data_IF_378488066685
#
_entry.id   IF_378488066685
#
_cell.length_a   1.000
_cell.length_b   1.000
_cell.length_c   1.000
_cell.angle_alpha   90.00
_cell.angle_beta   90.00
_cell.angle_gamma   90.00
#
_symmetry.space_group_name_H-M   'P 1'
#
loop_
_entity.id
_entity.type
_entity.pdbx_description
1 polymer ?
#
# COMPACT_ATOMS: atom_id res chain seq x y z
N UNK A 1 8.18 -37.33 26.02
CA UNK A 1 8.77 -37.32 25.07
C UNK A 1 8.60 -36.00 24.24
N UNK A 2 7.16 -35.50 23.98
CA UNK A 2 7.50 -34.17 22.67
C UNK A 2 8.01 -33.10 23.28
N UNK A 3 7.31 -32.65 24.79
CA UNK A 3 7.53 -31.47 25.39
C UNK A 3 9.39 -31.12 25.59
N UNK A 4 9.60 -32.65 25.98
CA UNK A 4 11.25 -33.00 26.00
C UNK A 4 12.31 -32.24 24.99
N UNK A 5 11.50 -33.04 23.80
CA UNK A 5 12.41 -32.47 22.70
C UNK A 5 12.42 -30.74 21.88
N UNK A 6 10.68 -29.98 22.62
CA UNK A 6 10.67 -28.88 22.45
C UNK A 6 11.70 -28.20 23.46
N UNK A 7 11.94 -28.36 24.41
CA UNK A 7 12.34 -27.88 25.13
C UNK A 7 13.90 -27.85 25.05
N UNK A 8 14.55 -29.30 24.59
CA UNK A 8 16.03 -29.08 24.15
C UNK A 8 16.01 -28.23 22.80
N UNK A 9 15.21 -28.68 21.50
CA UNK A 9 15.90 -27.62 20.74
C UNK A 9 15.67 -25.98 21.09
N UNK A 10 14.47 -25.29 22.05
CA UNK A 10 14.66 -24.22 22.34
C UNK A 10 15.77 -23.84 22.88
N UNK A 11 16.38 -24.57 23.62
CA UNK A 11 17.89 -24.29 24.49
C UNK A 11 18.90 -24.53 23.49
N UNK A 12 18.91 -24.74 22.45
CA UNK A 12 19.66 -24.68 20.81
C UNK A 12 19.33 -24.03 20.05
N UNK A 13 18.70 -22.66 20.46
CA UNK A 13 17.88 -21.71 19.13
C UNK A 13 17.15 -22.11 18.21
N UNK A 14 16.19 -23.54 18.23
CA UNK A 14 15.39 -23.61 17.40
C UNK A 14 14.39 -24.03 18.25
N UNK A 15 13.20 -23.18 16.68
CA UNK A 15 11.66 -23.63 17.31
C UNK A 15 11.30 -24.61 16.05
N UNK A 16 10.69 -25.98 17.05
CA UNK A 16 10.01 -26.75 16.29
C UNK A 16 8.01 -26.84 16.26
N UNK A 17 7.94 -26.48 14.87
CA UNK A 17 6.61 -26.36 14.77
C UNK A 17 6.24 -27.27 14.79
N UNK A 18 4.76 -27.96 15.04
CA UNK A 18 4.21 -29.12 14.28
C UNK A 18 3.38 -28.64 12.95
N UNK A 19 3.58 -28.79 11.63
CA UNK A 19 2.94 -28.48 10.71
C UNK A 19 1.63 -28.78 10.21
N UNK A 20 1.37 -29.89 11.13
CA UNK A 20 -0.35 -30.51 11.00
C UNK A 20 -0.76 -30.00 11.88
N UNK A 21 -0.35 -29.30 13.29
CA UNK A 21 -1.50 -28.68 14.39
C UNK A 21 -1.10 -27.48 14.29
N UNK A 22 -1.69 -26.84 13.34
CA UNK A 22 -1.48 -25.42 12.96
C UNK A 22 -2.83 -24.56 14.13
N UNK A 23 -2.72 -25.14 15.46
CA UNK A 23 -4.06 -24.33 16.15
C UNK A 23 -3.08 -23.39 16.76
N UNK A 24 -3.26 -22.20 15.98
CA UNK A 24 -2.63 -20.68 16.57
C UNK A 24 -3.96 -20.82 17.87
N UNK A 25 -3.87 -20.17 19.06
CA UNK A 25 -5.07 -19.72 19.74
C UNK A 25 -5.97 -19.19 19.14
N UNK A 26 -5.47 -18.18 18.08
CA UNK A 26 -6.35 -17.45 16.98
C UNK A 26 -7.27 -17.89 15.92
N UNK A 27 -6.75 -18.69 15.16
CA UNK A 27 -7.53 -20.18 14.63
C UNK A 27 -8.73 -20.45 14.99
N UNK A 28 -8.96 -21.07 16.48
CA UNK A 28 -10.01 -21.79 17.07
C UNK A 28 -11.26 -20.56 17.28
N UNK A 29 -10.81 -19.64 17.02
CA UNK A 29 -12.02 -18.60 18.02
C UNK A 29 -12.05 -17.98 16.07
N UNK A 30 -13.40 -17.81 15.76
CA UNK A 30 -13.87 -16.81 14.95
C UNK A 30 -13.35 -15.39 15.28
N UNK A 31 -12.44 -14.83 14.78
CA UNK A 31 -11.90 -13.65 14.83
C UNK A 31 -13.03 -12.44 14.37
N UNK A 32 -13.70 -11.84 15.44
CA UNK A 32 -14.95 -11.10 15.57
C UNK A 32 -14.36 -10.13 15.88
N UNK A 33 -13.01 -9.80 15.77
CA UNK A 33 -12.33 -8.41 15.99
C UNK A 33 -11.84 -7.80 14.33
N UNK A 34 -12.20 -6.44 14.69
CA UNK A 34 -11.71 -5.89 13.94
C UNK A 34 -10.22 -5.68 13.74
N UNK A 35 -9.22 -5.95 12.56
CA UNK A 35 -8.02 -6.20 12.99
C UNK A 35 -7.00 -4.42 12.48
N UNK A 36 -8.36 -3.61 12.38
CA UNK A 36 -7.34 -2.15 12.48
C UNK A 36 -7.81 -1.69 13.20
N UNK A 37 -8.23 -1.49 14.42
CA UNK A 37 -8.51 -0.82 15.53
C UNK A 37 -7.22 -1.03 16.39
N UNK A 38 -6.41 0.55 15.96
CA UNK A 38 -5.49 1.24 17.24
C UNK A 38 -5.93 0.92 19.09
N UNK A 39 -4.87 0.18 19.52
CA UNK A 39 -4.62 -0.34 20.76
C UNK A 39 -5.86 -1.70 20.81
N UNK A 40 -5.91 -2.33 19.75
CA UNK A 40 -6.29 -3.68 20.20
C UNK A 40 -5.25 -4.49 19.58
N UNK A 41 -6.05 -6.08 20.46
CA UNK A 41 -4.81 -6.91 20.43
C UNK A 41 -4.39 -7.56 19.70
N UNK A 42 -3.01 -8.00 19.46
CA UNK A 42 -2.17 -8.23 18.31
C UNK A 42 -2.54 -10.02 18.34
N UNK A 43 -2.90 -10.01 16.80
CA UNK A 43 -2.86 -11.36 16.12
C UNK A 43 -1.64 -12.12 15.92
N UNK A 44 -1.23 -12.48 16.58
CA UNK A 44 -0.25 -13.69 15.85
C UNK A 44 -0.39 -14.56 14.62
N UNK A 45 -0.37 -14.58 13.66
CA UNK A 45 -0.30 -15.65 12.79
C UNK A 45 0.58 -16.86 12.41
N UNK A 46 0.24 -18.01 12.53
CA UNK A 46 1.51 -19.32 12.30
C UNK A 46 2.43 -18.71 10.92
N UNK A 47 3.62 -19.56 11.34
CA UNK A 47 4.79 -18.86 9.95
C UNK A 47 4.38 -20.38 9.02
N UNK A 48 4.35 -21.16 8.93
CA UNK A 48 3.68 -22.48 8.09
C UNK A 48 3.27 -21.98 6.93
N UNK A 49 3.32 -22.76 6.15
CA UNK A 49 2.63 -23.39 4.79
C UNK A 49 1.30 -22.83 4.88
N UNK A 50 0.62 -21.79 3.69
CA UNK A 50 -0.73 -21.32 4.38
C UNK A 50 -1.06 -21.79 2.89
N UNK A 51 -2.13 -22.93 3.00
CA UNK A 51 -3.58 -23.18 1.20
C UNK A 51 -4.07 -21.10 0.94
N UNK A 52 -3.24 -21.12 -0.28
CA UNK A 52 -3.76 -19.35 -0.57
C UNK A 52 -4.85 -19.89 -1.20
N UNK A 53 -6.24 -19.45 -0.15
CA UNK A 53 -7.78 -19.32 -1.24
C UNK A 53 -7.71 -18.21 -1.76
N UNK A 54 -7.37 -16.81 -1.46
CA UNK A 54 -7.55 -15.58 -1.60
C UNK A 54 -6.43 -15.17 -2.68
N UNK A 55 -6.47 -15.33 -3.69
CA UNK A 55 -5.71 -15.01 -4.54
C UNK A 55 -5.63 -13.66 -5.41
N UNK A 56 -4.56 -13.00 -5.69
CA UNK A 56 -4.50 -11.74 -6.16
C UNK A 56 -4.48 -11.96 -7.60
N UNK A 57 -5.43 -11.38 -8.52
CA UNK A 57 -5.38 -11.47 -10.20
C UNK A 57 -4.68 -10.36 -10.40
N UNK A 58 -5.64 -8.89 -9.81
CA UNK A 58 -5.61 -7.70 -11.01
C UNK A 58 -4.98 -6.65 -9.65
N UNK A 59 -4.29 -5.78 -9.73
CA UNK A 59 -3.88 -4.58 -8.92
C UNK A 59 -4.25 -3.17 -9.71
N UNK A 60 -5.26 -2.50 -9.23
CA UNK A 60 -5.18 -1.23 -9.90
C UNK A 60 -4.61 -0.52 -8.82
N UNK A 61 -3.27 0.26 -9.59
CA UNK A 61 -2.85 1.64 -8.94
C UNK A 61 -3.27 2.99 -9.50
N UNK A 62 -4.02 3.63 -8.36
CA UNK A 62 -4.34 5.12 -8.51
C UNK A 62 -3.54 6.48 -7.45
N UNK A 63 -2.70 6.54 -8.42
CA UNK A 63 -1.55 7.84 -8.25
C UNK A 63 -2.53 9.44 -8.44
N UNK A 64 -2.26 9.89 -7.42
CA UNK A 64 -2.82 11.69 -7.02
C UNK A 64 -1.69 12.51 -7.28
N UNK A 65 -1.67 12.96 -8.62
CA UNK A 65 -0.19 14.21 -8.82
C UNK A 65 -0.76 15.08 -8.83
N UNK A 66 0.20 16.20 -8.54
CA UNK A 66 0.13 17.70 -8.72
C UNK A 66 1.65 18.37 -8.18
N UNK A 67 2.40 18.66 -9.57
CA UNK A 67 3.55 19.07 -9.70
C UNK A 67 3.75 20.30 -9.47
N UNK A 68 3.01 21.29 -9.05
CA UNK A 68 2.96 22.68 -9.05
C UNK A 68 2.78 23.21 -7.21
N UNK A 69 2.18 22.34 -6.85
CA UNK A 69 1.98 22.66 -5.23
C UNK A 69 3.31 22.61 -4.97
N UNK A 70 3.32 24.02 -3.35
CA UNK A 70 4.40 23.87 -2.49
C UNK A 70 3.99 23.35 -1.64
N UNK A 71 4.94 22.90 -0.30
CA UNK A 71 4.57 22.22 0.67
C UNK A 71 3.69 22.80 1.77
N UNK A 72 2.28 21.88 1.41
CA UNK A 72 1.62 22.61 2.34
C UNK A 72 1.94 22.97 4.26
N UNK A 73 2.74 22.60 4.56
CA UNK A 73 3.44 22.81 6.07
C UNK A 73 4.53 23.69 5.86
N UNK A 74 4.14 25.38 5.52
CA UNK A 74 5.28 25.91 5.01
C UNK A 74 6.28 26.45 6.42
N UNK A 75 6.71 25.56 7.48
CA UNK A 75 7.66 24.72 8.56
C UNK A 75 8.15 23.84 7.80
N UNK A 76 7.78 23.17 6.85
CA UNK A 76 8.93 21.99 6.27
C UNK A 76 9.44 22.54 5.08
N UNK A 77 10.58 22.70 4.97
CA UNK A 77 11.25 22.39 4.00
C UNK A 77 11.65 21.02 3.22
N UNK A 78 11.39 20.87 1.56
CA UNK A 78 11.27 20.15 1.03
C UNK A 78 12.80 19.17 1.46
N UNK A 79 13.27 18.11 1.41
CA UNK A 79 14.34 17.59 2.25
C UNK A 79 15.64 17.51 1.21
N UNK A 80 15.61 17.89 -0.20
CA UNK A 80 16.93 18.07 -0.79
C UNK A 80 16.44 19.80 -2.22
N UNK A 81 15.70 20.60 -1.55
CA UNK A 81 15.15 22.07 -2.21
C UNK A 81 15.30 21.79 -3.48
N UNK A 82 14.21 20.60 -3.99
CA UNK A 82 14.33 20.34 -5.48
C UNK A 82 12.63 20.87 -5.13
N UNK A 83 12.42 21.06 -7.32
CA UNK A 83 10.74 21.64 -7.29
C UNK A 83 10.18 20.45 -6.95
N UNK A 84 9.03 20.36 -6.96
CA UNK A 84 7.72 19.21 -6.50
C UNK A 84 7.71 18.21 -8.05
N UNK A 85 8.05 18.59 -9.10
CA UNK A 85 8.15 17.75 -10.35
C UNK A 85 9.41 16.51 -9.83
N UNK A 86 10.42 17.09 -9.39
CA UNK A 86 11.54 16.11 -9.50
C UNK A 86 10.88 14.98 -8.86
N UNK A 87 10.01 15.56 -7.55
CA UNK A 87 9.74 13.95 -6.36
C UNK A 87 8.55 13.38 -7.09
N UNK A 88 7.64 13.62 -7.79
CA UNK A 88 7.10 12.99 -8.68
C UNK A 88 7.16 12.48 -9.69
N UNK A 89 8.32 12.49 -10.34
CA UNK A 89 9.25 11.51 -11.57
C UNK A 89 10.11 10.71 -10.85
N UNK A 90 10.84 11.23 -9.39
CA UNK A 90 11.15 9.91 -8.81
C UNK A 90 10.14 8.70 -7.79
N UNK A 91 9.43 9.52 -7.43
CA UNK A 91 7.91 8.79 -7.15
C UNK A 91 7.65 7.68 -7.85
N UNK A 92 7.43 8.04 -9.20
CA UNK A 92 6.82 7.58 -10.49
C UNK A 92 7.67 6.59 -10.94
N UNK A 93 8.92 7.14 -11.14
CA UNK A 93 9.99 6.07 -11.08
C UNK A 93 10.44 4.73 -10.59
N UNK A 94 10.18 5.06 -9.24
CA UNK A 94 10.39 4.11 -7.82
C UNK A 94 9.08 2.87 -8.05
N UNK A 95 7.75 3.38 -7.92
CA UNK A 95 6.73 2.51 -8.44
C UNK A 95 6.85 1.91 -9.38
N UNK A 96 7.42 2.15 -10.73
CA UNK A 96 7.23 1.23 -12.23
C UNK A 96 8.30 0.28 -11.98
N UNK A 97 9.38 0.74 -10.54
CA UNK A 97 10.62 -0.52 -10.95
C UNK A 97 9.69 -1.29 -9.47
N UNK A 98 9.56 -1.15 -8.61
CA UNK A 98 8.33 -2.08 -7.72
C UNK A 98 7.35 -2.99 -8.67
N UNK A 99 6.63 -2.21 -9.77
CA UNK A 99 5.41 -3.21 -10.65
C UNK A 99 6.31 -4.33 -11.73
N UNK A 100 7.63 -3.73 -11.97
CA UNK A 100 8.63 -4.50 -13.50
C UNK A 100 8.99 -5.48 -12.05
N UNK A 101 9.37 -5.69 -10.75
CA UNK A 101 9.75 -6.48 -9.91
C UNK A 101 8.65 -7.32 -9.29
N UNK A 102 7.51 -7.06 -9.03
CA UNK A 102 6.19 -7.61 -9.01
C UNK A 102 6.12 -8.31 -9.90
N UNK A 103 5.58 -7.95 -11.12
CA UNK A 103 5.66 -8.91 -12.13
C UNK A 103 6.52 -9.62 -12.33
N UNK A 104 7.82 -9.87 -12.51
CA UNK A 104 8.35 -10.80 -13.08
C UNK A 104 8.17 -12.07 -12.07
N UNK A 105 7.94 -11.82 -10.32
CA UNK A 105 7.49 -12.86 -9.47
C UNK A 105 5.84 -13.46 -9.78
N UNK A 106 5.54 -12.82 -10.03
CA UNK A 106 4.02 -12.95 -10.42
C UNK A 106 3.72 -12.91 -12.17
N UNK A 107 4.09 -13.25 -12.73
CA UNK A 107 3.65 -12.90 -14.51
C UNK A 107 2.64 -13.13 -15.01
N UNK A 108 1.67 -13.76 -14.35
CA UNK A 108 -0.14 -13.64 -14.38
C UNK A 108 -1.03 -12.51 -14.06
N UNK A 109 -0.19 -11.87 -12.79
CA UNK A 109 -1.20 -10.62 -12.74
C UNK A 109 -0.95 -9.25 -13.22
N UNK A 110 -2.74 -8.88 -13.28
CA UNK A 110 -2.13 -7.50 -14.47
C UNK A 110 -2.53 -6.32 -13.29
N UNK A 111 -1.25 -5.70 -13.78
CA UNK A 111 -1.30 -4.29 -13.02
C UNK A 111 -1.63 -3.00 -14.27
N UNK A 112 -2.68 -2.48 -13.60
CA UNK A 112 -2.83 -0.95 -14.24
C UNK A 112 -2.51 0.01 -13.20
N UNK A 113 -1.75 1.08 -13.69
CA UNK A 113 -1.49 2.43 -13.09
C UNK A 113 -2.69 3.37 -13.69
N UNK A 114 -3.38 4.30 -12.75
CA UNK A 114 -3.68 5.45 -13.02
C UNK A 114 -3.40 6.83 -12.49
N UNK A 115 -3.15 7.94 -13.02
CA UNK A 115 -2.02 8.94 -12.29
C UNK A 115 -3.44 10.07 -12.31
N UNK A 116 -3.81 10.41 -12.02
CA UNK A 116 -4.89 11.57 -11.55
C UNK A 116 -4.57 12.59 -11.34
N UNK A 117 -3.90 13.43 -12.46
CA UNK A 117 -3.11 14.98 -12.56
C UNK A 117 -4.31 16.03 -12.20
N UNK A 118 -3.76 17.19 -11.11
CA UNK A 118 -4.47 18.26 -10.33
C UNK A 118 -3.79 19.70 -11.09
N UNK A 119 -3.93 19.64 -12.20
CA UNK A 119 -3.34 21.01 -12.79
C UNK A 119 -1.79 21.28 -13.00
N UNK A 120 -1.13 20.06 -13.48
CA UNK A 120 0.29 20.08 -13.50
C UNK A 120 0.42 20.88 -14.73
N UNK A 121 1.99 21.90 -14.85
CA UNK A 121 1.97 22.45 -16.11
C UNK A 121 1.94 21.70 -17.49
N UNK A 122 2.15 21.90 -18.55
CA UNK A 122 2.03 21.18 -20.02
C UNK A 122 3.67 20.73 -19.84
N UNK A 123 4.58 21.26 -19.56
CA UNK A 123 5.78 21.08 -19.78
C UNK A 123 6.25 20.10 -18.67
N UNK A 124 5.66 20.05 -17.39
CA UNK A 124 6.00 19.12 -16.43
C UNK A 124 5.15 17.64 -16.90
N UNK A 125 3.54 17.89 -17.30
CA UNK A 125 2.99 16.46 -17.72
C UNK A 125 3.74 16.04 -19.28
N UNK A 126 4.19 16.37 -20.23
CA UNK A 126 5.03 16.40 -21.37
C UNK A 126 6.61 15.23 -20.35
N UNK A 127 7.19 15.65 -19.24
CA UNK A 127 8.49 14.89 -18.43
C UNK A 127 7.36 14.02 -18.07
N UNK A 128 6.23 13.87 -17.43
CA UNK A 128 5.74 12.50 -17.15
C UNK A 128 5.19 11.69 -17.84
N UNK A 129 4.40 12.09 -18.90
CA UNK A 129 4.40 11.47 -20.35
C UNK A 129 5.75 10.63 -20.94
N UNK A 130 6.52 11.70 -20.96
CA UNK A 130 7.86 10.65 -21.76
C UNK A 130 8.41 9.66 -20.95
N UNK A 131 8.36 9.78 -19.61
CA UNK A 131 8.73 8.53 -18.68
C UNK A 131 7.76 7.14 -18.67
N UNK A 132 6.47 7.44 -18.77
CA UNK A 132 5.63 6.24 -18.52
C UNK A 132 5.11 5.98 -20.15
N UNK A 133 5.90 6.11 -21.03
CA UNK A 133 5.55 5.45 -22.55
C UNK A 133 6.10 3.96 -22.33
N UNK A 134 5.17 3.66 -22.87
CA UNK A 134 4.71 2.11 -23.01
C UNK A 134 4.95 1.45 -21.89
N UNK A 135 4.39 1.74 -20.88
CA UNK A 135 3.83 0.85 -19.56
C UNK A 135 2.30 1.52 -19.30
N UNK A 136 1.94 0.55 -18.88
CA UNK A 136 0.34 0.37 -18.49
C UNK A 136 0.15 1.56 -17.58
N UNK A 137 0.61 2.56 -17.89
CA UNK A 137 0.16 3.78 -17.22
C UNK A 137 -0.72 5.10 -18.02
N UNK A 138 -2.30 5.63 -17.51
CA UNK A 138 -2.39 6.28 -17.99
C UNK A 138 -2.47 7.88 -17.15
N UNK A 139 -2.44 8.96 -17.69
CA UNK A 139 -2.76 9.97 -16.83
C UNK A 139 -4.41 10.61 -17.09
N UNK A 140 -5.06 10.96 -16.16
CA UNK A 140 -6.65 11.52 -16.00
C UNK A 140 -6.57 12.82 -15.51
N UNK A 141 -7.11 13.86 -16.36
CA UNK A 141 -7.24 15.05 -15.63
C UNK A 141 -8.37 14.94 -14.11
N UNK A 142 -8.00 15.89 -12.98
CA UNK A 142 -9.41 15.96 -11.76
C UNK A 142 -10.07 17.00 -12.35
N UNK A 143 -11.52 16.43 -12.21
CA UNK A 143 -12.45 16.99 -12.44
C UNK A 143 -13.18 17.88 -11.32
N UNK A 144 -12.38 18.90 -11.39
CA UNK A 144 -13.06 20.04 -9.88
C UNK A 144 -14.49 20.19 -9.86
N UNK A 145 -15.15 20.95 -10.87
CA UNK A 145 -16.65 21.11 -10.88
C UNK A 145 -17.21 19.91 -10.84
N UNK A 146 -17.07 18.65 -11.04
CA UNK A 146 -17.93 17.17 -10.21
C UNK A 146 -18.02 17.27 -8.76
N UNK A 147 -17.28 17.86 -8.31
CA UNK A 147 -17.12 17.85 -6.83
C UNK A 147 -17.47 19.01 -5.48
N UNK A 148 -18.01 20.22 -6.13
CA UNK A 148 -18.30 21.39 -5.94
C UNK A 148 -19.58 21.24 -5.05
N UNK A 149 -20.37 20.39 -5.39
CA UNK A 149 -21.52 19.73 -4.56
C UNK A 149 -21.67 18.93 -3.59
N UNK A 150 -20.08 18.14 -3.39
CA UNK A 150 -20.08 17.13 -2.34
C UNK A 150 -19.17 18.17 -1.23
N UNK A 151 -18.18 18.89 -1.71
CA UNK A 151 -17.18 19.69 -1.22
C UNK A 151 -17.92 20.64 -0.65
N UNK A 152 -18.21 20.72 0.82
CA UNK A 152 -18.76 21.90 1.15
C UNK A 152 -17.65 23.29 2.33
N UNK A 153 -17.75 24.00 2.10
CA UNK A 153 -17.23 25.01 3.10
C UNK A 153 -15.65 24.59 3.62
N UNK A 154 -14.63 24.81 2.46
CA UNK A 154 -13.37 24.34 2.49
C UNK A 154 -13.01 26.19 2.77
N UNK A 155 -11.76 26.19 3.03
CA UNK A 155 -11.20 27.17 3.72
C UNK A 155 -10.03 28.13 2.40
N UNK A 156 -9.92 26.81 1.76
CA UNK A 156 -8.75 27.05 0.94
C UNK A 156 -9.41 26.03 -0.65
N UNK A 157 -8.31 26.74 -1.21
CA UNK A 157 -8.64 26.36 -2.99
C UNK A 157 -7.29 24.51 -3.10
N UNK A 158 -6.66 24.40 -2.02
CA UNK A 158 -5.76 23.51 -1.93
C UNK A 158 -6.44 22.48 -1.11
N UNK A 159 -7.09 22.56 0.04
CA UNK A 159 -7.85 21.66 0.78
C UNK A 159 -9.17 21.24 0.15
N UNK A 160 -9.84 22.00 -0.68
CA UNK A 160 -10.57 21.67 -1.67
C UNK A 160 -10.03 20.64 -3.37
N UNK A 161 -9.05 20.72 -3.34
CA UNK A 161 -8.44 20.12 -4.62
C UNK A 161 -7.86 18.83 -3.82
N UNK A 162 -7.49 18.59 -2.88
CA UNK A 162 -7.02 17.21 -1.87
C UNK A 162 -8.28 16.91 -1.90
N UNK A 163 -9.13 16.92 -1.30
CA UNK A 163 -10.56 16.04 -1.18
C UNK A 163 -11.42 15.53 -2.18
N UNK A 164 -11.40 16.50 -3.78
CA UNK A 164 -11.36 16.22 -4.74
C UNK A 164 -10.86 15.55 -5.51
N UNK A 165 -9.48 15.38 -5.38
CA UNK A 165 -8.60 14.23 -5.86
C UNK A 165 -8.42 12.82 -5.12
N UNK A 166 -9.02 12.43 -4.06
CA UNK A 166 -9.37 11.73 -2.72
C UNK A 166 -10.66 10.92 -3.47
N UNK A 167 -11.88 12.05 -3.39
CA UNK A 167 -12.97 11.24 -4.10
C UNK A 167 -12.74 10.51 -5.38
N UNK A 168 -12.26 11.48 -6.34
CA UNK A 168 -11.99 11.07 -7.70
C UNK A 168 -11.22 9.22 -7.72
N UNK A 169 -10.37 9.52 -6.90
CA UNK A 169 -9.28 8.36 -6.79
C UNK A 169 -10.11 7.18 -6.01
N UNK A 170 -11.58 7.19 -4.80
CA UNK A 170 -12.56 6.32 -5.04
C UNK A 170 -12.94 6.15 -6.10
N UNK A 171 -13.63 6.86 -6.85
CA UNK A 171 -14.69 6.78 -8.31
C UNK A 171 -13.71 5.92 -9.10
N UNK A 172 -12.67 6.35 -9.48
CA UNK A 172 -11.65 5.22 -10.29
C UNK A 172 -11.86 3.69 -9.74
N UNK A 173 -10.82 3.99 -8.49
CA UNK A 173 -11.01 2.28 -7.80
C UNK A 173 -12.16 1.88 -8.14
N UNK A 174 -13.19 2.04 -7.73
CA UNK A 174 -14.92 1.86 -7.79
C UNK A 174 -14.77 1.17 -9.44
N UNK A 175 -14.49 2.18 -10.64
CA UNK A 175 -15.34 1.38 -11.75
C UNK A 175 -14.14 0.71 -12.30
N UNK A 176 -12.98 0.65 -11.75
CA UNK A 176 -11.87 -0.16 -12.54
C UNK A 176 -11.07 -0.85 -11.73
N UNK A 177 -11.24 -1.19 -10.37
CA UNK A 177 -10.85 -2.40 -9.78
C UNK A 177 -11.66 -3.40 -9.90
N UNK A 178 -10.79 -4.36 -10.11
CA UNK A 178 -11.18 -5.48 -9.87
C UNK A 178 -11.20 -6.69 -8.07
N UNK A 179 -9.88 -6.87 -8.24
CA UNK A 179 -9.51 -7.37 -6.51
C UNK A 179 -8.46 -6.38 -5.65
N UNK A 180 -7.80 -6.15 -6.23
CA UNK A 180 -7.08 -4.62 -5.01
C UNK A 180 -7.06 -3.63 -5.75
N UNK A 181 -7.12 -2.35 -4.91
CA UNK A 181 -7.02 -1.42 -4.95
C UNK A 181 -5.67 -0.54 -4.10
N UNK A 182 -4.20 -0.14 -4.57
CA UNK A 182 -3.39 1.00 -4.28
C UNK A 182 -3.80 2.30 -4.56
N UNK A 183 -3.76 2.88 -3.52
CA UNK A 183 -3.88 4.23 -3.45
C UNK A 183 -2.60 4.85 -3.16
N UNK A 184 -2.05 5.46 -4.26
CA UNK A 184 -1.00 6.59 -3.63
C UNK A 184 -0.96 7.90 -3.56
N UNK A 185 0.26 8.62 -3.21
CA UNK A 185 0.79 10.20 -3.61
C UNK A 185 1.67 9.94 -4.52
N UNK A 186 2.21 11.04 -4.71
CA UNK A 186 3.20 11.47 -5.92
C UNK A 186 4.68 12.13 -5.07
N UNK A 187 4.68 11.45 -3.90
CA UNK A 187 6.20 12.01 -3.50
C UNK A 187 6.63 11.02 -2.24
N UNK A 188 5.84 9.85 -2.54
CA UNK A 188 6.57 8.23 -1.91
C UNK A 188 7.41 7.98 -2.72
N UNK A 189 8.56 7.36 -1.84
CA UNK A 189 9.73 6.38 -2.47
C UNK A 189 9.15 4.72 -2.04
N UNK A 190 8.71 4.16 -2.97
CA UNK A 190 8.75 2.57 -3.46
C UNK A 190 10.24 1.52 -3.13
N UNK A 191 10.47 0.85 -2.01
CA UNK A 191 11.43 -0.64 -2.52
C UNK A 191 10.82 -0.72 -3.74
N UNK A 192 11.56 -1.49 -3.86
CA UNK A 192 11.59 -2.34 -5.16
C UNK A 192 10.59 -3.65 -5.06
N UNK A 193 10.81 -4.21 -4.19
CA UNK A 193 9.91 -5.48 -3.43
C UNK A 193 8.81 -4.57 -2.97
N UNK A 194 8.21 -3.83 -2.73
CA UNK A 194 7.06 -3.34 -1.83
C UNK A 194 5.82 -4.12 -2.82
N UNK A 195 5.67 -4.01 -3.68
CA UNK A 195 4.60 -4.42 -4.18
C UNK A 195 4.15 -5.94 -4.16
N UNK A 196 5.68 -6.66 -4.23
CA UNK A 196 5.49 -8.29 -4.15
C UNK A 196 4.86 -8.38 -2.93
N UNK A 197 5.84 -7.78 -2.06
CA UNK A 197 5.82 -7.92 -0.45
C UNK A 197 3.96 -7.75 0.35
N UNK A 198 3.85 -7.14 -0.85
CA UNK A 198 1.88 -7.13 -0.87
C UNK A 198 0.96 -7.37 -1.03
N UNK A 199 1.03 -7.66 -2.11
CA UNK A 199 0.64 -9.60 -2.69
C UNK A 199 0.77 -10.58 -1.74
N UNK A 200 2.12 -10.79 -1.67
CA UNK A 200 2.31 -11.83 -0.47
C UNK A 200 1.90 -12.22 0.75
N UNK A 201 1.85 -10.87 1.28
CA UNK A 201 1.29 -11.11 2.52
C UNK A 201 -0.45 -10.39 2.51
N UNK A 202 -0.68 -9.82 1.75
CA UNK A 202 -1.94 -10.17 1.46
C UNK A 202 -3.22 -11.37 1.09
N UNK A 203 -2.19 -12.20 -0.02
CA UNK A 203 -2.58 -13.61 -0.24
C UNK A 203 -2.79 -14.62 0.90
N UNK A 204 -1.59 -14.33 2.07
CA UNK A 204 -1.33 -15.05 3.09
C UNK A 204 -2.67 -14.95 3.95
N UNK A 205 -2.30 -13.57 4.67
CA UNK A 205 -2.73 -13.23 5.65
C UNK A 205 -4.99 -13.30 5.67
N UNK A 206 -5.12 -12.69 3.93
CA UNK A 206 -6.77 -12.96 3.75
C UNK A 206 -7.15 -14.27 3.78
N UNK A 207 -5.98 -15.48 3.62
CA UNK A 207 -6.45 -16.66 3.30
C UNK A 207 -6.30 -17.65 4.65
N UNK A 208 -5.41 -17.08 5.43
CA UNK A 208 -5.49 -17.29 6.95
C UNK A 208 -7.06 -16.93 7.92
N UNK A 209 -7.51 -16.00 7.74
CA UNK A 209 -8.66 -15.53 8.13
C UNK A 209 -9.65 -15.31 7.49
N UNK A 210 -9.87 -15.28 6.27
CA UNK A 210 -10.58 -15.93 5.82
C UNK A 210 -11.50 -14.90 5.34
N UNK A 211 -10.89 -13.34 5.44
CA UNK A 211 -11.79 -12.57 5.32
C UNK A 211 -10.96 -11.30 4.68
N UNK A 212 -11.26 -10.37 3.61
CA UNK A 212 -10.41 -9.20 2.84
C UNK A 212 -9.80 -8.11 4.00
N UNK A 213 -7.96 -7.76 3.94
CA UNK A 213 -7.81 -6.94 4.93
C UNK A 213 -7.63 -5.87 4.27
N UNK A 214 -7.31 -4.32 4.51
CA UNK A 214 -6.75 -3.74 3.97
C UNK A 214 -5.54 -3.57 4.81
N UNK A 215 -4.31 -2.72 4.03
CA UNK A 215 -2.91 -2.42 4.47
C UNK A 215 -2.47 -1.77 4.14
N UNK A 216 -1.57 -1.28 4.93
CA UNK A 216 -0.75 0.42 4.63
C UNK A 216 0.77 -0.08 4.86
N UNK A 217 1.06 0.05 3.60
CA UNK A 217 2.62 -0.29 3.52
C UNK A 217 3.68 0.82 4.33
N UNK A 218 2.89 1.76 4.21
CA UNK A 218 3.73 3.31 4.64
C UNK A 218 4.77 2.85 6.04
N UNK A 219 5.87 3.33 5.68
CA UNK A 219 6.46 3.09 6.83
C UNK A 219 7.06 4.25 7.54
N UNK A 220 5.88 4.85 8.81
CA UNK A 220 6.25 6.15 9.04
C UNK A 220 7.05 6.66 10.26
N UNK A 221 8.02 7.07 10.38
CA UNK A 221 9.46 7.11 12.08
C UNK A 221 8.00 7.36 13.04
N UNK A 222 6.88 8.06 12.57
CA UNK A 222 5.77 8.23 14.17
C UNK A 222 5.59 7.30 15.00
N UNK A 223 5.15 6.13 14.17
CA UNK A 223 4.66 4.52 14.80
C UNK A 223 5.84 4.34 15.44
N UNK A 224 6.87 4.38 15.23
CA UNK A 224 8.38 3.98 16.29
C UNK A 224 8.23 4.97 17.25
N UNK A 225 7.87 5.92 17.37
CA UNK A 225 8.17 7.31 18.57
C UNK A 225 7.15 7.24 19.39
N UNK A 226 5.70 6.65 18.91
CA UNK A 226 4.99 7.17 20.01
C UNK A 226 4.22 5.15 20.70
N UNK A 227 4.10 4.80 21.91
CA UNK A 227 3.81 3.52 22.48
C UNK A 227 2.48 2.70 22.23
N UNK A 228 2.05 3.21 20.97
CA UNK A 228 1.15 2.97 20.45
C UNK A 228 1.03 1.84 20.02
N UNK A 229 0.94 0.83 19.91
CA UNK A 229 0.43 -0.60 19.99
C UNK A 229 0.05 -0.31 18.16
N UNK A 230 0.70 -0.38 17.42
CA UNK A 230 0.66 -0.59 15.76
C UNK A 230 1.04 -2.70 15.30
N UNK A 231 0.04 -2.90 14.37
CA UNK A 231 0.16 -3.77 13.88
C UNK A 231 1.36 -4.16 12.97
N UNK A 232 2.75 -3.92 13.15
CA UNK A 232 3.72 -4.35 12.34
C UNK A 232 3.58 -5.26 11.97
N UNK A 233 3.53 -5.31 10.28
CA UNK A 233 4.26 -6.51 9.01
C UNK A 233 5.20 -6.15 9.12
N UNK A 234 5.97 -7.10 9.46
CA UNK A 234 7.49 -6.91 8.71
C UNK A 234 7.31 -8.27 7.57
N UNK A 235 7.06 -7.57 6.72
CA UNK A 235 7.46 -8.22 5.20
C UNK A 235 8.99 -8.17 5.29
N UNK A 236 9.32 -9.57 5.70
CA UNK A 236 10.44 -10.40 5.00
C UNK A 236 9.78 -11.48 3.62
N UNK A 237 10.59 -11.45 2.37
CA UNK A 237 9.83 -12.31 1.57
C UNK A 237 9.35 -13.81 1.90
N UNK A 238 9.75 -13.97 2.80
CA UNK A 238 9.38 -15.14 3.88
C UNK A 238 8.76 -15.38 4.42
N UNK A 239 8.51 -13.95 4.87
CA UNK A 239 7.01 -14.64 6.52
C UNK A 239 5.87 -14.35 5.83
#
# INVERSE_FOLDING_TARGET
>A
MRKIFIKLAKKLGYEIIDQSDFSSPTLNKQLNEELSILNEKSIILPLGEVKITRKVNSILIVVRMNTEIEIWDQNKKRLFEQPKIEYSIRSIKSLMSTIDFCLSKYPNLKIKTVIIDDNSSRENLEKINNLILGKNIEIISLEHSKFEKFIKNQKTKETFSNLASLLQSFEVGKNQGNDLILFVEDDYLHFEPMLEEMVASYERIASQIGKDIFMCPSDYPYLYMNNEKTNILIGNKRH
#
